data_IF_977802978343
#
_entry.id   IF_977802978343
#
_cell.length_a   1.000
_cell.length_b   1.000
_cell.length_c   1.000
_cell.angle_alpha   90.00
_cell.angle_beta   90.00
_cell.angle_gamma   90.00
#
_symmetry.space_group_name_H-M   'P 1'
#
loop_
_entity.id
_entity.type
_entity.pdbx_description
1 polymer ?
#
# COMPACT_ATOMS: atom_id res chain seq x y z
N UNK A 1 19.53 4.74 -12.91
CA UNK A 1 17.97 4.86 -12.41
C UNK A 1 17.75 6.11 -13.17
N UNK A 2 16.53 5.81 -13.74
CA UNK A 2 15.49 6.81 -14.61
C UNK A 2 16.46 6.60 -15.92
N UNK A 3 15.61 8.27 -16.89
CA UNK A 3 16.44 9.29 -17.29
C UNK A 3 17.75 9.83 -17.19
N UNK A 4 18.91 10.56 -17.00
CA UNK A 4 20.22 11.24 -16.36
C UNK A 4 19.42 12.47 -16.43
N UNK A 5 18.91 12.94 -17.50
CA UNK A 5 18.05 14.13 -17.69
C UNK A 5 16.84 14.08 -17.95
N UNK A 6 15.99 13.06 -17.12
CA UNK A 6 14.68 13.49 -17.09
C UNK A 6 13.86 14.31 -16.48
N UNK A 7 14.13 14.53 -14.68
CA UNK A 7 13.72 15.96 -14.51
C UNK A 7 14.14 17.14 -14.87
N UNK A 8 14.92 17.45 -15.79
CA UNK A 8 15.05 18.40 -16.85
C UNK A 8 13.91 18.87 -17.96
N UNK A 9 13.49 17.53 -18.70
CA UNK A 9 12.84 17.46 -19.64
C UNK A 9 11.33 17.38 -20.04
N UNK A 10 11.24 16.52 -18.30
CA UNK A 10 9.57 16.28 -18.37
C UNK A 10 8.77 16.96 -17.06
N UNK A 11 7.72 17.43 -17.60
CA UNK A 11 6.80 18.25 -16.36
C UNK A 11 6.46 17.48 -15.22
N UNK A 12 5.89 17.51 -14.16
CA UNK A 12 5.46 16.81 -12.93
C UNK A 12 3.95 16.87 -13.27
N UNK A 13 3.79 15.58 -13.48
CA UNK A 13 2.04 15.17 -13.84
C UNK A 13 1.44 14.53 -12.52
N UNK A 14 0.29 14.96 -12.19
CA UNK A 14 -0.15 14.45 -10.94
C UNK A 14 -1.73 13.82 -11.86
N UNK A 15 -2.13 12.96 -10.81
CA UNK A 15 -3.42 12.61 -10.60
C UNK A 15 -4.72 13.48 -11.40
N UNK A 16 -5.61 13.84 -12.21
CA UNK A 16 -6.75 14.63 -12.30
C UNK A 16 -7.84 13.96 -11.33
N UNK A 17 -9.03 14.77 -11.47
CA UNK A 17 -10.10 14.54 -10.45
C UNK A 17 -11.35 14.63 -11.67
N UNK A 18 -12.28 13.31 -10.96
CA UNK A 18 -13.73 13.93 -12.42
C UNK A 18 -13.99 15.40 -11.77
N UNK A 19 -15.02 15.82 -12.89
CA UNK A 19 -15.80 17.40 -12.75
C UNK A 19 -16.22 17.11 -11.51
N UNK A 20 -16.01 18.51 -10.89
CA UNK A 20 -16.80 18.68 -9.82
C UNK A 20 -18.49 18.23 -10.13
N UNK A 21 -19.37 18.36 -10.70
CA UNK A 21 -20.44 18.39 -11.15
C UNK A 21 -20.69 17.03 -11.50
N UNK A 22 -19.61 15.92 -11.19
CA UNK A 22 -19.67 14.12 -11.61
C UNK A 22 -19.43 13.73 -9.98
N UNK A 23 -18.42 14.42 -9.49
CA UNK A 23 -18.24 13.48 -8.29
C UNK A 23 -19.01 13.94 -6.95
N UNK A 24 -19.42 14.94 -6.73
CA UNK A 24 -20.75 15.47 -5.83
C UNK A 24 -21.71 14.56 -5.71
N UNK A 25 -22.42 13.76 -6.89
CA UNK A 25 -22.99 12.68 -6.94
C UNK A 25 -23.00 11.47 -7.01
N UNK A 26 -21.37 11.19 -6.28
CA UNK A 26 -21.89 9.60 -5.52
C UNK A 26 -20.15 9.62 -4.74
N UNK A 27 -20.30 8.84 -3.46
CA UNK A 27 -18.97 8.74 -2.75
C UNK A 27 -17.83 7.61 -3.76
N UNK A 28 -17.94 7.31 -4.47
CA UNK A 28 -16.92 6.21 -4.98
C UNK A 28 -15.54 7.35 -5.58
N UNK A 29 -14.68 6.65 -5.19
CA UNK A 29 -13.33 7.13 -5.71
C UNK A 29 -13.57 7.87 -6.72
N UNK A 30 -12.84 9.05 -7.03
CA UNK A 30 -12.97 10.37 -8.09
C UNK A 30 -11.79 10.19 -8.93
N UNK A 31 -10.51 9.86 -8.15
CA UNK A 31 -9.39 10.23 -8.55
C UNK A 31 -8.81 9.86 -10.40
N UNK A 32 -8.81 10.25 -11.13
CA UNK A 32 -8.31 9.54 -12.44
C UNK A 32 -6.90 9.29 -12.53
N UNK A 33 -6.87 7.78 -12.72
CA UNK A 33 -5.20 7.37 -12.40
C UNK A 33 -4.86 7.59 -14.39
N UNK A 34 -3.30 8.20 -13.43
CA UNK A 34 -2.52 8.31 -15.34
C UNK A 34 -2.66 7.02 -16.09
N UNK A 35 -1.91 7.30 -17.19
CA UNK A 35 -1.67 6.05 -18.53
C UNK A 35 -0.61 5.58 -17.84
N UNK A 36 -0.23 4.35 -18.36
CA UNK A 36 1.03 3.61 -17.68
C UNK A 36 2.40 4.38 -18.79
N UNK A 37 2.15 4.82 -19.74
CA UNK A 37 3.44 6.01 -20.00
C UNK A 37 3.34 6.98 -19.25
N UNK A 38 2.46 8.08 -18.79
CA UNK A 38 3.05 8.63 -18.39
C UNK A 38 3.16 8.81 -17.01
N UNK A 39 2.91 7.41 -16.49
CA UNK A 39 3.77 7.13 -14.71
C UNK A 39 5.19 6.93 -15.42
N UNK A 40 5.43 5.82 -16.29
CA UNK A 40 7.00 5.66 -16.88
C UNK A 40 7.68 6.83 -17.14
N UNK A 41 7.04 8.14 -17.41
CA UNK A 41 7.36 9.32 -17.59
C UNK A 41 7.88 10.27 -16.22
N UNK A 42 6.89 10.01 -15.21
CA UNK A 42 6.88 10.54 -13.81
C UNK A 42 8.55 9.72 -13.14
N UNK A 43 8.08 8.05 -13.42
CA UNK A 43 9.64 7.43 -12.66
C UNK A 43 10.78 7.72 -13.55
N UNK A 44 10.63 8.29 -14.95
CA UNK A 44 12.46 9.03 -15.75
C UNK A 44 12.77 10.54 -15.03
N UNK A 45 11.56 10.77 -14.09
CA UNK A 45 12.30 12.23 -13.40
C UNK A 45 12.85 11.88 -12.22
N UNK A 46 13.00 10.52 -11.56
CA UNK A 46 13.61 10.51 -10.42
C UNK A 46 15.66 10.60 -11.08
N UNK A 47 16.29 11.50 -9.82
CA UNK A 47 17.52 11.97 -10.44
C UNK A 47 18.60 10.91 -10.28
N UNK A 48 18.26 9.60 -10.06
CA UNK A 48 19.46 8.96 -9.09
C UNK A 48 20.19 9.64 -8.14
N UNK A 49 19.81 10.35 -7.12
CA UNK A 49 20.55 10.91 -5.90
C UNK A 49 21.69 9.95 -5.33
N UNK A 50 22.64 9.99 -5.14
CA UNK A 50 24.13 9.37 -4.27
C UNK A 50 23.31 9.16 -2.98
N UNK A 51 22.56 9.81 -2.45
CA UNK A 51 21.69 10.30 -0.82
C UNK A 51 19.98 10.31 -1.20
N UNK A 52 19.52 8.91 -1.51
CA UNK A 52 18.27 8.90 -1.38
C UNK A 52 17.58 9.65 -0.13
N UNK A 53 17.27 10.67 -0.12
CA UNK A 53 16.37 11.31 0.98
C UNK A 53 14.87 10.69 1.10
N UNK A 54 14.65 10.64 -0.16
CA UNK A 54 13.30 9.78 -0.28
C UNK A 54 12.85 8.59 0.52
N UNK A 55 13.99 7.69 0.36
CA UNK A 55 13.89 6.86 1.48
C UNK A 55 13.97 6.77 3.03
N UNK A 56 14.20 7.69 3.43
CA UNK A 56 14.46 8.34 5.08
C UNK A 56 13.24 9.56 5.35
N UNK A 57 12.91 10.29 4.19
CA UNK A 57 11.12 10.69 4.33
C UNK A 57 10.11 9.60 4.45
N UNK A 58 10.39 8.35 3.49
CA UNK A 58 9.42 7.01 3.79
C UNK A 58 9.22 6.41 5.02
N UNK A 59 8.34 6.83 5.94
CA UNK A 59 8.40 5.99 7.24
C UNK A 59 8.40 4.29 7.44
N UNK A 60 8.09 3.61 6.39
CA UNK A 60 8.51 2.39 5.76
C UNK A 60 9.96 1.66 5.12
N UNK A 61 10.78 2.93 5.00
CA UNK A 61 12.16 3.11 4.51
C UNK A 61 12.15 2.32 3.07
N UNK A 62 10.93 2.32 2.55
CA UNK A 62 10.85 2.06 0.96
C UNK A 62 11.70 2.65 -0.27
N UNK A 63 12.48 1.09 -1.15
CA UNK A 63 13.20 1.62 -2.26
C UNK A 63 12.66 2.04 -2.94
N UNK A 64 12.35 3.51 -3.06
CA UNK A 64 11.60 4.30 -4.00
C UNK A 64 12.85 4.47 -5.41
N UNK A 65 13.63 5.02 -5.57
CA UNK A 65 14.47 5.05 -6.78
C UNK A 65 14.38 3.71 -7.57
N UNK A 66 14.58 2.25 -6.99
CA UNK A 66 14.56 1.37 -7.32
C UNK A 66 13.28 0.81 -8.55
N UNK A 67 12.22 0.80 -7.72
CA UNK A 67 10.80 0.63 -8.29
C UNK A 67 10.53 1.89 -9.95
N UNK A 68 11.18 3.18 -8.77
CA UNK A 68 10.65 3.98 -10.14
C UNK A 68 11.16 4.07 -11.78
N UNK A 69 12.55 3.22 -11.32
CA UNK A 69 13.61 2.99 -12.52
C UNK A 69 12.99 1.46 -12.83
N UNK A 70 12.26 0.52 -12.49
CA UNK A 70 11.65 -0.68 -12.62
C UNK A 70 10.68 -0.47 -13.67
N UNK A 71 9.76 0.88 -13.24
CA UNK A 71 8.61 1.42 -13.68
C UNK A 71 9.20 1.68 -14.99
N UNK A 72 10.06 3.07 -15.49
CA UNK A 72 10.41 3.43 -16.29
C UNK A 72 11.27 2.55 -17.47
N UNK A 73 11.77 1.61 -16.92
CA UNK A 73 12.37 0.55 -17.52
C UNK A 73 10.92 -0.68 -18.01
N UNK A 74 9.52 -0.24 -17.94
CA UNK A 74 8.54 -1.50 -18.18
C UNK A 74 8.69 -2.16 -17.53
N UNK A 75 9.51 -2.88 -16.52
CA UNK A 75 9.25 -3.93 -15.61
C UNK A 75 8.49 -3.63 -14.39
N UNK A 76 7.36 -3.69 -14.62
CA UNK A 76 6.57 -3.89 -13.99
C UNK A 76 6.07 -4.95 -12.53
N UNK A 77 6.30 -6.11 -12.67
CA UNK A 77 6.00 -6.96 -12.08
C UNK A 77 7.19 -7.18 -10.77
N UNK A 78 8.60 -6.96 -11.67
CA UNK A 78 9.56 -6.61 -10.57
C UNK A 78 9.28 -5.42 -9.44
N UNK A 79 9.04 -4.36 -10.53
CA UNK A 79 8.86 -3.21 -9.11
C UNK A 79 7.86 -3.34 -8.30
N UNK A 80 7.03 -4.04 -8.66
CA UNK A 80 6.35 -4.48 -7.35
C UNK A 80 6.36 -5.27 -6.36
N UNK A 81 7.31 -5.88 -6.84
CA UNK A 81 8.07 -7.51 -5.95
C UNK A 81 8.75 -6.52 -4.94
N UNK A 82 9.75 -5.85 -5.41
CA UNK A 82 10.31 -4.45 -4.76
C UNK A 82 9.73 -3.71 -4.06
N UNK A 83 8.37 -3.57 -4.24
CA UNK A 83 7.48 -2.65 -3.74
C UNK A 83 6.83 -3.22 -1.99
N UNK A 84 6.37 -4.48 -2.69
CA UNK A 84 6.07 -5.32 -1.37
C UNK A 84 7.06 -5.70 -0.43
N UNK A 85 8.55 -5.91 -0.76
CA UNK A 85 9.83 -6.19 0.23
C UNK A 85 9.35 -5.17 1.24
N UNK A 86 8.79 -3.87 1.46
CA UNK A 86 8.92 -3.08 2.30
C UNK A 86 7.89 -2.70 3.22
N UNK A 87 6.31 -2.50 2.22
CA UNK A 87 5.47 -2.34 2.48
C UNK A 87 4.30 -3.57 2.00
N UNK A 88 3.48 -4.10 2.92
CA UNK A 88 2.50 -4.61 2.75
C UNK A 88 1.45 -4.43 2.14
N UNK A 89 0.54 -2.80 2.12
CA UNK A 89 -0.48 -2.44 1.97
C UNK A 89 0.25 -1.36 0.97
N UNK A 90 0.21 -0.91 -0.12
CA UNK A 90 0.72 0.00 -0.67
C UNK A 90 -0.38 0.58 -1.51
N UNK A 91 -1.47 -0.44 -1.62
CA UNK A 91 -2.93 0.31 -2.28
C UNK A 91 -3.52 1.39 -1.25
N UNK A 92 -3.75 1.26 0.06
CA UNK A 92 -3.97 2.06 0.90
C UNK A 92 -2.81 3.22 1.05
N UNK A 93 -1.28 3.18 1.23
CA UNK A 93 -0.22 4.34 1.16
C UNK A 93 -0.45 5.35 -0.23
N UNK A 94 -0.55 4.48 -1.81
CA UNK A 94 -0.91 5.17 -2.52
C UNK A 94 -1.93 6.31 -2.54
N UNK A 95 -3.02 5.91 -1.99
CA UNK A 95 -3.91 6.62 -1.73
C UNK A 95 -4.16 7.70 -0.46
N UNK A 96 -4.00 7.21 0.81
CA UNK A 96 -4.14 8.30 1.74
C UNK A 96 -3.04 9.10 2.45
N UNK A 97 -1.31 8.10 2.17
CA UNK A 97 -0.42 8.99 2.48
C UNK A 97 0.22 10.47 2.12
N UNK A 98 0.21 11.06 2.94
CA UNK A 98 0.59 12.25 2.85
C UNK A 98 2.06 12.73 2.17
N UNK A 99 2.45 11.37 1.88
CA UNK A 99 3.74 11.57 1.01
C UNK A 99 4.93 12.16 1.43
N UNK A 100 5.37 12.12 2.74
CA UNK A 100 6.81 13.00 3.22
C UNK A 100 7.82 12.65 2.10
N UNK A 101 7.82 11.52 2.10
CA UNK A 101 8.69 10.99 0.53
C UNK A 101 8.86 12.43 -0.42
N UNK A 102 8.11 12.52 -1.05
CA UNK A 102 7.89 13.62 -1.99
C UNK A 102 8.25 14.90 -1.50
N UNK A 103 8.16 15.53 -0.50
CA UNK A 103 8.69 16.62 0.83
C UNK A 103 10.04 16.33 0.31
N UNK A 104 10.49 14.98 0.91
CA UNK A 104 12.25 14.84 1.07
C UNK A 104 12.76 14.38 -0.28
N UNK A 105 12.32 14.18 -1.20
CA UNK A 105 12.64 14.17 -2.44
C UNK A 105 13.98 15.70 -2.58
N UNK A 106 14.75 15.10 -3.63
CA UNK A 106 16.13 16.13 -3.34
C UNK A 106 16.09 17.09 -4.68
N UNK A 107 14.54 16.16 -5.56
CA UNK A 107 14.47 17.31 -6.54
C UNK A 107 13.26 18.82 -6.07
N UNK A 108 13.06 18.53 -5.03
CA UNK A 108 12.04 19.10 -4.30
C UNK A 108 12.71 20.48 -4.23
N UNK A 109 13.85 21.05 -3.88
CA UNK A 109 14.68 21.33 -3.63
C UNK A 109 14.64 22.82 -4.50
N UNK A 110 14.26 22.42 -5.63
CA UNK A 110 15.21 23.50 -6.94
C UNK A 110 13.67 22.88 -8.09
N UNK A 111 12.54 22.45 -8.05
CA UNK A 111 11.78 21.91 -9.05
C UNK A 111 10.50 21.00 -8.02
N UNK A 112 9.49 20.72 -8.79
CA UNK A 112 8.65 19.32 -8.44
C UNK A 112 9.47 18.39 -7.92
N UNK A 113 8.86 17.44 -7.10
CA UNK A 113 9.27 16.38 -6.39
C UNK A 113 9.08 15.44 -7.59
N UNK A 114 9.75 14.19 -7.67
CA UNK A 114 9.27 12.80 -8.50
C UNK A 114 7.32 12.44 -8.07
N UNK A 115 6.17 12.40 -8.71
CA UNK A 115 5.20 11.92 -8.42
C UNK A 115 5.26 10.26 -7.95
N UNK A 116 5.90 10.49 -6.79
CA UNK A 116 6.33 8.75 -5.93
C UNK A 116 4.87 8.41 -5.35
N UNK A 117 4.09 8.82 -4.74
CA UNK A 117 2.58 8.57 -4.41
C UNK A 117 1.58 7.96 -5.74
N UNK A 118 2.13 8.75 -6.67
CA UNK A 118 1.21 8.09 -7.93
C UNK A 118 1.72 6.84 -8.44
N UNK A 119 2.79 7.05 -8.46
CA UNK A 119 3.68 5.58 -9.23
C UNK A 119 3.59 4.33 -7.85
N UNK A 120 3.71 4.48 -6.95
CA UNK A 120 3.31 3.16 -6.09
C UNK A 120 1.93 3.04 -6.04
N UNK A 121 0.76 3.97 -6.22
CA UNK A 121 -0.46 3.71 -6.24
C UNK A 121 -0.70 3.05 -7.69
N UNK A 122 0.14 3.31 -9.13
CA UNK A 122 -0.08 2.23 -10.05
C UNK A 122 0.50 0.99 -10.27
N UNK A 123 2.07 1.04 -9.50
CA UNK A 123 2.15 -0.10 -9.41
C UNK A 123 1.29 -1.26 -9.04
N UNK A 124 1.16 -0.62 -7.50
CA UNK A 124 0.14 -1.82 -6.77
C UNK A 124 -1.50 -2.21 -7.59
N UNK A 125 -1.92 -1.28 -8.40
CA UNK A 125 -3.34 -1.79 -8.85
C UNK A 125 -3.33 -2.59 -9.75
N UNK A 126 -2.07 -2.04 -10.82
CA UNK A 126 -1.67 -2.79 -11.97
C UNK A 126 -1.34 -4.53 -11.52
N UNK A 127 0.00 -4.20 -10.55
CA UNK A 127 -0.17 -5.49 -10.04
C UNK A 127 -1.56 -6.62 -9.43
N UNK A 128 -2.13 -5.83 -9.08
CA UNK A 128 -4.13 -6.61 -9.01
C UNK A 128 -4.69 -6.85 -10.47
N UNK A 129 -4.80 -5.67 -11.29
CA UNK A 129 -5.22 -6.40 -12.38
C UNK A 129 -4.64 -7.44 -13.00
N UNK A 130 -3.62 -7.46 -13.20
CA UNK A 130 -2.70 -8.75 -14.02
C UNK A 130 -2.57 -9.74 -12.96
N UNK A 131 -3.05 -9.69 -11.90
CA UNK A 131 -3.10 -11.22 -10.86
C UNK A 131 -1.93 -11.51 -10.38
N UNK A 132 -0.92 -10.47 -10.51
CA UNK A 132 0.61 -10.47 -10.20
C UNK A 132 0.25 -11.22 -8.43
N UNK A 133 -0.47 -10.25 -7.61
CA UNK A 133 -0.58 -10.32 -6.22
C UNK A 133 -1.74 -11.27 -6.05
N UNK A 134 -0.35 -12.70 -5.26
CA UNK A 134 -1.24 -13.80 -5.05
C UNK A 134 -0.88 -13.95 -3.54
N UNK A 135 -1.68 -15.15 -2.62
CA UNK A 135 -1.57 -15.39 -1.43
C UNK A 135 -0.13 -16.07 -1.10
N UNK A 136 1.03 -15.48 -0.38
CA UNK A 136 2.44 -16.58 -0.01
C UNK A 136 1.43 -17.14 1.30
N UNK A 137 1.39 -18.21 1.14
CA UNK A 137 1.69 -19.66 2.10
C UNK A 137 3.12 -20.46 2.32
N UNK A 138 3.15 -20.24 3.75
CA UNK A 138 3.81 -20.40 4.45
C UNK A 138 4.15 -22.44 4.42
N UNK A 139 5.51 -22.86 3.36
CA UNK A 139 5.96 -24.07 3.36
C UNK A 139 5.98 -24.77 4.21
N UNK A 140 6.33 -24.28 5.53
CA UNK A 140 6.75 -24.72 7.10
C UNK A 140 5.26 -24.10 7.66
N UNK A 141 4.89 -25.16 8.62
CA UNK A 141 4.08 -24.33 9.99
C UNK A 141 4.86 -24.68 11.30
N UNK A 142 5.18 -23.38 11.93
CA UNK A 142 5.44 -23.39 13.22
C UNK A 142 4.86 -23.82 14.69
N UNK A 143 3.62 -24.04 14.53
CA UNK A 143 2.52 -24.83 15.60
C UNK A 143 2.64 -23.66 16.52
N UNK A 144 3.05 -22.61 16.44
CA UNK A 144 2.97 -20.95 17.22
C UNK A 144 1.37 -20.44 16.89
N UNK A 145 0.88 -20.99 17.71
CA UNK A 145 -0.62 -19.98 17.81
C UNK A 145 -0.37 -18.27 18.09
N UNK A 146 -0.52 -16.94 17.39
CA UNK A 146 -0.55 -16.17 18.17
C UNK A 146 -2.45 -14.83 17.85
N UNK A 147 -2.62 -14.08 18.55
CA UNK A 147 -3.88 -13.74 19.13
C UNK A 147 -3.18 -12.01 18.21
N UNK A 148 -3.77 -11.80 17.43
CA UNK A 148 -3.45 -10.16 16.97
C UNK A 148 -4.64 -9.14 17.88
N UNK A 149 -4.66 -8.14 18.12
CA UNK A 149 -5.86 -7.32 18.91
C UNK A 149 -5.93 -6.33 18.03
N UNK A 150 -7.14 -5.65 17.34
CA UNK A 150 -7.56 -4.71 17.14
C UNK A 150 -6.98 -4.90 14.77
N UNK A 151 -7.79 -4.55 14.31
CA UNK A 151 -7.52 -4.90 12.90
C UNK A 151 -7.35 -3.97 12.14
N UNK A 152 -6.92 -2.81 12.20
CA UNK A 152 -6.11 -1.52 12.07
C UNK A 152 -4.65 -2.11 11.26
N UNK A 153 -4.14 -1.01 10.15
CA UNK A 153 -3.30 -1.18 9.62
C UNK A 153 -2.17 -1.82 9.92
N UNK A 154 -1.45 -1.68 12.16
CA UNK A 154 -0.88 -2.48 12.43
C UNK A 154 -1.19 -3.87 12.54
N UNK A 155 -2.24 -3.89 13.02
CA UNK A 155 -2.99 -5.59 13.19
C UNK A 155 -2.86 -6.36 11.85
N UNK A 156 -3.37 -5.81 10.78
CA UNK A 156 -3.23 -6.60 9.29
C UNK A 156 -1.57 -6.82 9.04
N UNK A 157 -0.88 -5.79 9.05
CA UNK A 157 0.42 -5.92 8.85
C UNK A 157 1.28 -6.84 9.71
N UNK A 158 1.12 -6.96 10.91
CA UNK A 158 1.47 -8.10 11.62
C UNK A 158 1.49 -9.42 11.50
N UNK A 159 -0.18 -9.23 11.67
CA UNK A 159 -1.02 -10.26 11.00
C UNK A 159 -0.82 -11.33 9.74
N UNK A 160 -0.42 -10.29 8.70
CA UNK A 160 0.45 -10.95 7.29
C UNK A 160 1.85 -11.49 7.37
N UNK A 161 2.42 -10.57 7.95
CA UNK A 161 3.87 -11.23 8.24
C UNK A 161 3.68 -12.55 9.19
N UNK A 162 3.28 -12.68 10.32
CA UNK A 162 3.63 -13.95 10.95
C UNK A 162 2.67 -15.06 10.07
N UNK A 163 1.74 -15.07 9.47
CA UNK A 163 0.92 -15.47 8.56
C UNK A 163 2.09 -16.52 7.70
N UNK A 164 2.40 -15.57 7.19
CA UNK A 164 3.90 -15.77 5.78
C UNK A 164 4.74 -16.63 6.54
N UNK A 165 5.74 -16.37 7.41
CA UNK A 165 6.43 -17.45 8.23
C UNK A 165 5.88 -18.17 9.14
N UNK A 166 4.46 -19.06 8.81
CA UNK A 166 4.05 -20.14 9.09
C UNK A 166 3.29 -20.28 10.87
N UNK A 167 3.12 -19.36 11.23
CA UNK A 167 2.27 -19.39 12.20
C UNK A 167 0.85 -19.12 12.00
N UNK A 168 0.18 -20.06 13.31
CA UNK A 168 -1.25 -19.83 13.09
C UNK A 168 -1.71 -18.16 13.74
N UNK A 169 -2.39 -17.54 12.75
CA UNK A 169 -2.71 -16.48 13.24
C UNK A 169 -4.15 -15.77 13.36
N UNK A 170 -4.80 -15.29 14.43
CA UNK A 170 -5.96 -14.91 14.86
C UNK A 170 -6.16 -13.66 15.28
N UNK A 171 -6.91 -12.70 13.99
CA UNK A 171 -7.19 -11.15 14.93
C UNK A 171 -8.35 -11.09 14.71
N UNK A 172 -8.50 -11.01 15.75
CA UNK A 172 -9.71 -10.10 17.01
C UNK A 172 -10.12 -8.53 16.76
N UNK A 173 -11.40 -8.01 16.20
CA UNK A 173 -11.51 -7.05 16.16
C UNK A 173 -13.42 -7.26 16.69
N UNK A 174 -13.22 -5.83 17.66
CA UNK A 174 -14.26 -5.10 18.13
C UNK A 174 -15.34 -4.99 17.57
N UNK A 175 -15.46 -4.07 16.45
CA UNK A 175 -16.46 -4.40 15.20
C UNK A 175 -16.95 -5.18 14.65
N UNK A 176 -18.08 -5.33 13.36
CA UNK A 176 -18.32 -5.86 12.63
C UNK A 176 -17.51 -6.07 11.65
N UNK A 177 -16.91 -5.07 11.39
CA UNK A 177 -16.19 -4.92 9.69
C UNK A 177 -14.64 -5.35 10.12
N UNK A 178 -13.49 -5.42 9.37
CA UNK A 178 -12.10 -5.36 9.39
C UNK A 178 -11.72 -3.92 8.95
N UNK A 179 -10.76 -3.69 9.71
CA UNK A 179 -9.98 -2.83 8.48
C UNK A 179 -9.86 -1.26 9.78
N UNK A 180 -10.27 -0.91 11.07
CA UNK A 180 -9.93 -0.29 11.51
C UNK A 180 -10.80 0.89 11.05
N UNK A 181 -9.61 2.23 11.44
CA UNK A 181 -10.00 3.64 10.93
C UNK A 181 -10.36 3.96 9.46
N UNK A 182 -9.30 2.75 8.56
CA UNK A 182 -9.01 2.41 7.25
C UNK A 182 -10.64 2.05 6.89
N UNK A 183 -11.56 1.77 7.66
CA UNK A 183 -12.79 1.46 7.19
C UNK A 183 -13.49 2.05 7.71
N UNK A 184 -13.71 2.68 8.91
CA UNK A 184 -14.70 3.68 9.61
C UNK A 184 -14.66 4.72 9.72
N UNK A 185 -13.51 5.20 9.32
CA UNK A 185 -12.76 6.79 9.40
C UNK A 185 -12.72 7.47 7.71
N UNK A 186 -11.96 6.78 7.33
CA UNK A 186 -11.68 7.44 5.82
C UNK A 186 -13.07 6.93 4.53
N UNK A 187 -13.65 8.21 4.26
CA UNK A 187 -14.24 8.00 3.35
C UNK A 187 -14.22 7.44 1.88
N UNK A 188 -14.82 6.70 1.29
CA UNK A 188 -14.71 6.07 0.32
C UNK A 188 -14.20 6.81 -1.19
N UNK A 189 -14.79 7.94 -1.45
CA UNK A 189 -14.00 8.70 -2.25
C UNK A 189 -12.57 9.07 -2.15
N UNK A 190 -11.84 9.10 -1.46
CA UNK A 190 -10.60 8.90 -1.12
C UNK A 190 -9.65 7.40 -1.17
N UNK A 191 -10.73 6.23 -0.93
CA UNK A 191 -10.15 4.80 -0.75
C UNK A 191 -11.43 4.15 -0.52
N UNK A 192 -11.90 3.13 -1.70
CA UNK A 192 -12.71 2.71 -1.27
C UNK A 192 -12.52 1.33 -0.91
N UNK A 193 -13.27 0.46 -0.04
CA UNK A 193 -13.51 -0.27 0.99
C UNK A 193 -12.72 -1.43 0.39
N UNK A 194 -13.52 -2.00 -1.08
CA UNK A 194 -13.40 -3.12 -1.63
C UNK A 194 -11.94 -3.61 -1.65
N UNK A 195 -11.08 -2.39 -1.33
CA UNK A 195 -9.30 -2.35 -1.39
C UNK A 195 -9.32 -3.26 -0.22
N UNK A 196 -9.57 -2.99 1.31
CA UNK A 196 -9.58 -3.36 2.17
C UNK A 196 -10.30 -5.51 1.99
N UNK A 197 -11.19 -5.58 1.61
CA UNK A 197 -11.92 -7.11 1.04
C UNK A 197 -10.97 -7.43 0.22
N UNK A 198 -10.38 -7.02 -0.48
CA UNK A 198 -9.44 -8.10 -1.69
C UNK A 198 -8.23 -8.37 -0.76
N UNK A 199 -7.60 -7.39 0.09
CA UNK A 199 -6.55 -7.48 1.06
C UNK A 199 -6.78 -8.73 2.35
N UNK A 200 -8.15 -8.75 2.58
CA UNK A 200 -8.73 -9.39 3.41
C UNK A 200 -8.91 -10.79 3.00
N UNK A 201 -9.29 -10.61 2.05
CA UNK A 201 -9.31 -12.56 1.35
C UNK A 201 -8.03 -13.08 0.35
N UNK A 202 -7.00 -12.20 0.56
CA UNK A 202 -5.60 -12.62 0.71
C UNK A 202 -5.23 -12.97 1.45
N UNK A 203 -5.12 -12.48 2.87
CA UNK A 203 -4.82 -12.56 3.65
C UNK A 203 -5.66 -13.92 4.50
N UNK A 204 -6.66 -14.42 4.46
CA UNK A 204 -7.60 -15.10 4.72
C UNK A 204 -6.56 -16.60 3.90
N UNK A 205 -6.61 -16.78 2.89
CA UNK A 205 -5.20 -17.64 1.90
C UNK A 205 -4.66 -17.70 2.38
N UNK A 206 -3.80 -16.90 3.51
CA UNK A 206 -2.24 -16.83 3.42
C UNK A 206 -2.59 -17.81 5.15
N UNK A 207 -3.84 -17.81 5.66
CA UNK A 207 -3.83 -18.92 6.72
C UNK A 207 -4.32 -17.50 8.41
N UNK A 208 -4.80 -16.12 7.62
CA UNK A 208 -5.12 -15.45 8.60
C UNK A 208 -6.37 -15.36 8.95
N UNK A 209 -6.79 -16.29 10.57
CA UNK A 209 -8.32 -16.14 10.94
C UNK A 209 -9.02 -15.00 10.92
N UNK A 210 -9.86 -13.89 10.94
CA UNK A 210 -10.81 -12.86 11.47
C UNK A 210 -11.98 -12.81 12.09
N UNK A 211 -11.77 -12.50 13.67
CA UNK A 211 -13.13 -12.91 14.66
C UNK A 211 -13.30 -11.56 15.02
N UNK A 212 -14.30 -10.94 14.06
CA UNK A 212 -15.60 -9.82 14.34
C UNK A 212 -16.22 -9.85 15.54
N UNK A 213 -16.86 -8.52 15.81
CA UNK A 213 -17.06 -8.38 17.44
C UNK A 213 -16.84 -9.17 18.47
N UNK A 214 -15.46 -9.14 19.01
CA UNK A 214 -14.76 -9.67 19.22
C UNK A 214 -13.82 -8.42 20.18
N UNK A 215 -14.59 -8.01 20.96
CA UNK A 215 -13.83 -7.16 22.13
C UNK A 215 -13.19 -7.61 23.41
N UNK A 216 -11.75 -7.37 23.15
CA UNK A 216 -11.42 -8.24 24.05
C UNK A 216 -10.99 -7.23 25.27
N UNK A 217 -11.53 -7.68 26.33
CA UNK A 217 -11.55 -6.95 27.97
C UNK A 217 -13.00 -7.05 28.01
N UNK A 218 -13.57 -7.45 27.20
CA UNK A 218 -15.16 -6.68 27.28
C UNK A 218 -16.11 -8.41 27.02
N UNK A 219 -15.99 -8.99 26.09
CA UNK A 219 -16.85 -10.18 25.82
C UNK A 219 -16.03 -11.35 25.06
N UNK A 220 -14.50 -11.09 24.80
CA UNK A 220 -13.69 -12.09 24.90
C UNK A 220 -12.49 -11.49 26.20
N UNK A 221 -12.21 -12.44 26.95
CA UNK A 221 -11.29 -12.97 27.93
C UNK A 221 -9.98 -12.65 27.48
N UNK A 222 -8.81 -12.75 28.76
CA UNK A 222 -7.44 -12.92 27.86
C UNK A 222 -7.26 -14.20 27.95
N UNK A 223 -7.74 -15.02 28.76
CA UNK A 223 -7.68 -16.79 29.15
C UNK A 223 -8.41 -17.27 27.76
N UNK A 224 -9.86 -16.52 26.81
CA UNK A 224 -10.18 -17.27 25.80
C UNK A 224 -8.93 -17.02 24.19
N UNK A 225 -7.87 -16.10 24.70
CA UNK A 225 -7.08 -15.87 23.79
C UNK A 225 -6.02 -16.60 23.77
N UNK A 226 -5.82 -17.88 24.72
CA UNK A 226 -4.67 -18.53 25.00
C UNK A 226 -4.89 -19.91 24.46
N UNK A 227 -6.23 -20.23 24.14
CA UNK A 227 -7.07 -21.42 23.36
C UNK A 227 -6.65 -21.52 21.85
#
# INVERSE_FOLDING_TARGET
MGKITGFMELDRIERDYEAVEDRIKHFREFLIPLDPKEVSQQGARCMDCGIPYCHQGCPVNNLIPDWNDLVYNNRWKDALDILHSTNNFPEFTGRICPAPCEASCTLNITDNPVAIKTIECSIVDKGWEEGWIKPQISDEKTNKKIAVIGSGPSGLSCAQQLARVGHSVVVFEKNERIGGLLRIGIPDFKMEKNLIDRRMAQMEKEGVEFRVNSHVGINVTFEDLNR
#
